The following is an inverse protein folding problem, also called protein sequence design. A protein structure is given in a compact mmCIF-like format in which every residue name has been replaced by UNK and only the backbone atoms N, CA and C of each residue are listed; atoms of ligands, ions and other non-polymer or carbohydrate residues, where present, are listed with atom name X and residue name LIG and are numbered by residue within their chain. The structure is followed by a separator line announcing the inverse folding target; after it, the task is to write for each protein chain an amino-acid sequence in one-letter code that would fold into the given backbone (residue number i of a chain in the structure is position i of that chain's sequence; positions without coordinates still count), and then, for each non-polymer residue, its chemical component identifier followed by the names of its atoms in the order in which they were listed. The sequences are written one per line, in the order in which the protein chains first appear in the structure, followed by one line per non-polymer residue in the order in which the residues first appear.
data_IF_970800974133
#
_entry.id   IF_970800974133
#
_cell.length_a   1.000
_cell.length_b   1.000
_cell.length_c   1.000
_cell.angle_alpha   90.00
_cell.angle_beta   90.00
_cell.angle_gamma   90.00
#
_symmetry.space_group_name_H-M   'P 1'
#
loop_
_entity.id
_entity.type
_entity.pdbx_description
1 polymer ?
#
# COMPACT_ATOMS: atom_id res chain seq x y z
N UNK A 1 -8.77 -18.54 9.27
CA UNK A 1 -8.95 -17.02 8.40
C UNK A 1 -8.69 -17.76 7.50
N UNK A 2 -10.09 -17.42 6.34
CA UNK A 2 -9.43 -18.09 4.92
C UNK A 2 -8.11 -17.18 4.01
N UNK A 3 -7.48 -18.15 3.72
CA UNK A 3 -5.96 -17.39 2.70
C UNK A 3 -6.71 -16.73 1.79
N UNK A 4 -5.85 -15.71 1.56
CA UNK A 4 -6.07 -14.82 0.51
C UNK A 4 -6.20 -15.44 -0.59
N UNK A 5 -7.05 -15.32 -1.65
CA UNK A 5 -6.92 -15.72 -3.40
C UNK A 5 -6.80 -14.91 -4.46
N UNK A 6 -5.21 -14.73 -4.84
CA UNK A 6 -4.82 -14.22 -5.96
C UNK A 6 -6.46 -13.84 -6.96
N UNK A 7 -6.39 -15.09 -6.94
CA UNK A 7 -7.41 -14.52 -8.23
C UNK A 7 -8.69 -14.01 -8.22
N UNK A 8 -9.08 -13.46 -6.48
CA UNK A 8 -10.25 -12.48 -6.57
C UNK A 8 -9.29 -10.99 -6.70
N UNK A 9 -8.31 -10.82 -7.26
CA UNK A 9 -7.68 -9.07 -7.27
C UNK A 9 -6.88 -9.09 -8.16
N UNK A 10 -7.99 -8.03 -9.18
CA UNK A 10 -8.08 -7.50 -10.00
C UNK A 10 -6.76 -6.61 -10.37
N UNK A 11 -6.98 -5.17 -9.37
CA UNK A 11 -5.52 -4.24 -9.28
C UNK A 11 -4.80 -4.14 -8.90
N UNK A 12 -4.78 -5.58 -7.49
CA UNK A 12 -3.57 -5.89 -7.04
C UNK A 12 -2.90 -7.09 -7.01
N UNK A 13 -1.84 -7.25 -7.52
CA UNK A 13 -1.51 -8.71 -7.56
C UNK A 13 -0.94 -9.27 -5.85
N UNK A 14 -1.30 -9.94 -5.41
CA UNK A 14 -0.85 -10.41 -4.16
C UNK A 14 -0.29 -11.38 -3.89
N UNK A 15 0.37 -12.21 -5.22
CA UNK A 15 1.25 -13.16 -5.49
C UNK A 15 2.51 -13.00 -4.68
N UNK A 16 2.69 -11.88 -3.87
CA UNK A 16 3.84 -11.76 -3.47
C UNK A 16 3.92 -11.29 -1.91
N UNK A 17 2.71 -11.19 -1.17
CA UNK A 17 1.95 -10.77 -0.45
C UNK A 17 3.08 -11.34 1.20
N UNK A 18 3.39 -10.51 2.21
CA UNK A 18 2.76 -8.39 1.91
C UNK A 18 2.85 -7.46 1.19
N UNK A 19 3.57 -7.84 0.20
CA UNK A 19 3.84 -7.10 -0.99
C UNK A 19 2.65 -7.43 -1.74
N UNK A 20 2.10 -6.03 -1.74
CA UNK A 20 0.53 -5.82 -2.89
C UNK A 20 1.07 -4.72 -3.72
N UNK A 21 0.88 -4.96 -5.13
CA UNK A 21 1.39 -4.44 -6.23
C UNK A 21 0.35 -3.96 -6.86
N UNK A 22 0.21 -2.82 -6.86
CA UNK A 22 -1.01 -1.92 -7.84
C UNK A 22 -0.66 -2.18 -9.16
N UNK A 23 -1.62 -2.61 -10.20
CA UNK A 23 -1.57 -2.85 -11.37
C UNK A 23 -2.51 -1.35 -12.41
N UNK A 24 -1.46 -0.62 -12.37
CA UNK A 24 -2.77 0.28 -13.21
C UNK A 24 -3.11 0.57 -14.41
N UNK A 25 -2.47 -0.62 -15.26
CA UNK A 25 -3.07 -0.96 -16.38
C UNK A 25 -4.73 -1.44 -16.34
N UNK A 26 -5.39 -2.07 -14.85
CA UNK A 26 -6.46 -2.31 -14.51
C UNK A 26 -7.04 -1.52 -14.09
N UNK A 27 -6.92 -0.15 -13.63
CA UNK A 27 -7.30 1.06 -13.29
C UNK A 27 -8.20 1.83 -14.46
N UNK A 28 -9.12 1.33 -14.81
CA UNK A 28 -9.79 2.01 -16.24
C UNK A 28 -10.85 3.02 -15.38
N UNK A 29 -11.30 3.96 -16.46
CA UNK A 29 -12.29 4.67 -15.50
C UNK A 29 -13.54 3.66 -14.73
N UNK A 30 -13.41 4.38 -13.59
CA UNK A 30 -14.97 3.37 -12.45
C UNK A 30 -14.19 2.66 -11.95
N UNK A 31 -13.15 2.81 -11.59
CA UNK A 31 -12.10 1.78 -10.90
C UNK A 31 -12.24 1.52 -9.45
N UNK A 32 -12.94 2.57 -9.31
CA UNK A 32 -12.82 2.84 -7.54
C UNK A 32 -13.16 1.99 -6.46
N UNK A 33 -14.79 1.46 -7.04
CA UNK A 33 -15.07 0.49 -6.41
C UNK A 33 -14.72 -0.43 -6.05
N UNK A 34 -14.15 -1.18 -7.12
CA UNK A 34 -12.89 -2.05 -7.30
C UNK A 34 -11.97 -2.63 -6.66
N UNK A 35 -11.32 -1.28 -6.57
CA UNK A 35 -9.98 -1.38 -5.57
C UNK A 35 -10.23 -1.15 -3.83
N UNK A 36 -11.68 -0.29 -3.56
CA UNK A 36 -12.38 -0.19 -2.42
C UNK A 36 -12.35 -1.65 -2.08
N UNK A 37 -13.34 -2.14 -2.58
CA UNK A 37 -13.26 -3.81 -2.23
C UNK A 37 -12.19 -4.75 -2.16
N UNK A 38 -11.48 -4.36 -2.91
CA UNK A 38 -10.34 -5.36 -2.69
C UNK A 38 -9.00 -4.68 -1.67
N UNK A 39 -8.97 -3.60 -1.41
CA UNK A 39 -8.46 -3.33 -0.10
C UNK A 39 -8.84 -4.08 1.04
N UNK A 40 -10.69 -3.93 1.08
CA UNK A 40 -11.11 -4.10 2.39
C UNK A 40 -11.24 -5.58 2.62
N UNK A 41 -10.91 -6.37 1.39
CA UNK A 41 -11.04 -7.72 1.60
C UNK A 41 -9.35 -8.23 2.39
N UNK A 42 -8.25 -7.06 2.32
CA UNK A 42 -6.89 -7.28 2.65
C UNK A 42 -7.02 -6.58 4.27
N UNK A 43 -7.90 -5.74 4.46
CA UNK A 43 -8.14 -5.47 5.81
C UNK A 43 -9.27 -6.44 6.46
N UNK A 44 -10.11 -6.90 5.89
CA UNK A 44 -10.61 -8.57 6.49
C UNK A 44 -9.52 -9.30 6.91
N UNK A 45 -8.25 -9.58 6.19
CA UNK A 45 -7.29 -10.63 6.67
C UNK A 45 -6.47 -10.48 7.64
N UNK A 46 -6.67 -8.99 7.85
CA UNK A 46 -5.86 -8.59 9.56
C UNK A 46 -4.42 -8.72 9.62
N UNK A 47 -3.66 -8.87 8.70
CA UNK A 47 -2.19 -9.11 8.73
C UNK A 47 -1.37 -8.37 7.33
N UNK A 48 -0.81 -7.82 8.33
CA UNK A 48 0.16 -6.70 8.09
C UNK A 48 0.63 -6.57 6.48
N UNK A 49 0.47 -5.96 5.93
CA UNK A 49 0.92 -5.70 4.19
C UNK A 49 1.34 -4.00 3.77
N UNK A 50 1.76 -4.18 2.77
CA UNK A 50 2.10 -2.93 2.20
C UNK A 50 1.89 -3.11 0.65
N UNK A 51 1.63 -1.83 0.20
CA UNK A 51 1.01 -1.65 -1.20
C UNK A 51 1.94 -1.05 -2.17
N UNK A 52 2.40 -1.49 -3.34
CA UNK A 52 3.67 -1.00 -3.71
C UNK A 52 3.66 -0.38 -5.22
N UNK A 53 3.84 1.10 -5.71
CA UNK A 53 2.94 1.20 -6.85
C UNK A 53 4.69 1.28 -7.24
N UNK A 54 4.91 0.48 -9.00
CA UNK A 54 5.81 0.38 -9.99
C UNK A 54 5.45 1.54 -10.97
N UNK A 55 4.76 1.83 -11.46
CA UNK A 55 4.51 3.17 -12.09
C UNK A 55 3.58 3.84 -11.74
N UNK A 56 4.05 5.17 -12.08
CA UNK A 56 2.85 6.38 -11.35
C UNK A 56 1.92 6.80 -12.30
N UNK A 57 1.64 6.30 -13.84
CA UNK A 57 1.42 7.02 -14.54
C UNK A 57 -0.30 7.27 -14.59
N UNK A 58 -0.79 8.36 -14.26
CA UNK A 58 -2.28 8.38 -13.48
C UNK A 58 -3.12 9.05 -14.62
N UNK A 59 -3.32 7.84 -14.86
CA UNK A 59 -5.10 8.73 -16.12
C UNK A 59 -6.06 8.30 -14.84
N UNK A 60 -6.39 8.52 -14.18
CA UNK A 60 -7.09 8.02 -12.92
C UNK A 60 -8.23 9.54 -13.31
N UNK A 61 -9.32 8.97 -13.44
CA UNK A 61 -10.74 9.98 -13.56
C UNK A 61 -10.91 10.80 -12.20
N UNK A 62 -11.25 12.31 -12.46
CA UNK A 62 -11.70 12.79 -11.38
C UNK A 62 -12.88 12.36 -10.35
N UNK A 63 -13.54 11.74 -10.73
CA UNK A 63 -14.32 11.23 -9.70
C UNK A 63 -13.30 9.38 -9.19
N UNK A 64 -13.33 8.67 -9.59
CA UNK A 64 -12.23 7.67 -9.00
C UNK A 64 -11.38 8.33 -8.03
N UNK A 65 -10.50 9.66 -8.33
CA UNK A 65 -9.71 10.04 -7.49
C UNK A 65 -10.95 10.69 -5.95
N UNK A 66 -11.38 11.32 -6.54
CA UNK A 66 -12.44 12.12 -5.27
C UNK A 66 -13.47 10.60 -4.51
N UNK A 67 -13.49 9.93 -5.18
CA UNK A 67 -14.13 8.61 -4.60
C UNK A 67 -12.88 7.43 -3.47
N UNK A 68 -12.05 7.82 -3.99
CA UNK A 68 -10.91 7.14 -3.38
C UNK A 68 -10.36 8.01 -2.39
N UNK A 69 -10.28 9.00 -2.31
CA UNK A 69 -9.81 9.52 -1.46
C UNK A 69 -11.16 10.00 -0.39
N UNK A 70 -12.23 9.93 -0.25
CA UNK A 70 -13.88 9.88 0.06
C UNK A 70 -13.07 8.48 1.07
N UNK A 71 -13.17 7.42 0.91
CA UNK A 71 -13.03 6.19 1.16
C UNK A 71 -11.77 6.47 1.99
N UNK A 72 -10.53 6.41 1.53
CA UNK A 72 -9.28 6.68 2.27
C UNK A 72 -9.34 7.75 4.03
N UNK A 73 -10.45 8.26 3.67
CA UNK A 73 -10.50 9.37 5.15
C UNK A 73 -11.20 8.78 6.24
N UNK A 74 -12.23 7.96 5.45
CA UNK A 74 -13.48 7.48 6.39
C UNK A 74 -12.26 6.15 6.95
N UNK A 75 -11.82 5.50 6.27
CA UNK A 75 -10.90 3.92 6.83
C UNK A 75 -9.51 3.87 7.24
N UNK A 76 -9.05 5.24 7.67
CA UNK A 76 -7.72 5.69 7.85
C UNK A 76 -6.93 4.75 8.84
N UNK A 77 -7.99 5.10 10.31
CA UNK A 77 -7.59 4.20 11.06
C UNK A 77 -7.33 3.18 10.91
N UNK A 78 -8.81 2.46 10.64
CA UNK A 78 -8.58 0.76 10.50
C UNK A 78 -7.26 0.33 9.10
N UNK A 79 -7.47 0.96 7.91
CA UNK A 79 -6.26 0.84 7.11
C UNK A 79 -5.50 0.72 7.85
N UNK A 80 -4.66 1.88 8.48
CA UNK A 80 -3.51 1.82 9.08
C UNK A 80 -3.07 1.39 9.92
N UNK A 81 -4.15 0.27 10.66
CA UNK A 81 -3.67 -0.61 11.22
C UNK A 81 -2.99 -2.02 10.83
N UNK A 82 -3.06 -2.37 9.54
CA UNK A 82 -2.63 -3.11 8.82
C UNK A 82 -1.95 -3.31 7.65
N UNK A 83 -1.72 -1.50 6.89
CA UNK A 83 -1.22 -1.40 5.92
C UNK A 83 -0.08 -0.55 6.31
N UNK A 84 1.24 -0.82 6.29
CA UNK A 84 2.56 -0.28 6.95
C UNK A 84 3.08 0.19 6.51
N UNK A 85 2.84 0.78 4.72
CA UNK A 85 3.09 1.66 4.25
C UNK A 85 2.80 1.45 2.32
N UNK A 86 2.66 2.87 1.67
CA UNK A 86 2.41 2.61 0.41
C UNK A 86 4.24 3.20 -0.23
N UNK A 87 4.52 2.41 -0.94
CA UNK A 87 5.81 2.66 -1.13
C UNK A 87 6.03 2.95 -2.77
N UNK A 88 6.57 3.60 -3.58
CA UNK A 88 6.79 4.28 -4.75
C UNK A 88 7.57 3.54 -5.23
N UNK A 89 7.89 3.11 -6.70
CA UNK A 89 9.07 2.66 -7.46
C UNK A 89 9.33 3.08 -8.35
N UNK A 90 10.75 4.46 -8.16
CA UNK A 90 11.18 5.09 -9.47
C UNK A 90 12.84 5.19 -9.32
N UNK A 91 13.10 4.83 -10.39
CA UNK A 91 14.59 4.93 -10.38
C UNK A 91 15.22 6.09 -10.38
N UNK A 92 14.67 6.85 -11.18
CA UNK A 92 15.18 7.99 -11.44
C UNK A 92 15.33 9.23 -9.81
N UNK A 93 16.80 9.81 -9.36
CA UNK A 93 16.93 10.26 -8.93
C UNK A 93 15.83 11.52 -8.21
N UNK A 94 15.84 12.23 -9.63
CA UNK A 94 15.11 13.61 -9.06
C UNK A 94 13.39 13.41 -9.08
N UNK A 95 13.29 12.49 -10.12
CA UNK A 95 11.89 12.15 -10.56
C UNK A 95 11.39 11.50 -8.77
N UNK A 96 12.03 10.38 -8.25
CA UNK A 96 11.89 9.98 -7.01
C UNK A 96 12.18 11.20 -5.58
N UNK A 97 12.62 12.14 -5.68
CA UNK A 97 12.47 12.99 -4.74
C UNK A 97 11.36 13.85 -4.76
N UNK A 98 10.67 14.01 -5.95
CA UNK A 98 9.23 14.42 -6.07
C UNK A 98 8.20 13.56 -5.39
N UNK A 99 8.40 12.28 -6.21
CA UNK A 99 7.21 11.42 -5.62
C UNK A 99 7.38 11.36 -3.96
N UNK A 100 8.52 11.25 -3.39
CA UNK A 100 8.45 11.11 -1.79
C UNK A 100 7.68 12.82 -1.03
N UNK A 101 8.06 13.56 -2.00
CA UNK A 101 7.55 15.00 -1.44
C UNK A 101 5.97 15.01 -1.91
N UNK A 102 5.58 13.72 -2.76
CA UNK A 102 4.00 14.35 -3.23
C UNK A 102 3.48 13.12 -1.83
N UNK A 103 4.11 12.12 -1.41
CA UNK A 103 3.89 11.28 -0.70
C UNK A 103 3.39 11.51 0.82
N UNK A 104 4.61 12.98 1.07
CA UNK A 104 4.36 13.48 2.57
C UNK A 104 2.81 13.52 2.30
N UNK A 105 2.04 14.87 1.41
CA UNK A 105 1.24 15.49 1.47
C UNK A 105 -0.03 14.13 1.65
N UNK A 106 0.03 12.98 1.02
CA UNK A 106 -0.75 11.75 1.74
C UNK A 106 -0.99 11.21 2.61
N UNK A 107 0.63 11.51 3.47
CA UNK A 107 0.71 10.97 4.93
C UNK A 107 -0.11 12.05 5.47
N UNK A 108 -0.11 13.12 5.49
CA UNK A 108 -0.54 14.16 6.19
C UNK A 108 -2.54 13.91 6.08
N UNK A 109 -2.81 13.32 5.01
CA UNK A 109 -4.14 13.51 4.58
C UNK A 109 -4.35 11.83 5.17
N UNK A 110 -4.04 10.85 5.06
CA UNK A 110 -4.57 9.61 5.60
C UNK A 110 -3.95 8.95 6.28
N UNK A 111 -2.65 8.99 6.72
CA UNK A 111 -2.20 9.21 8.05
C UNK A 111 -1.17 7.92 7.77
N UNK A 112 -0.84 7.03 6.58
CA UNK A 112 -0.30 6.01 6.14
C UNK A 112 1.21 6.42 5.47
N UNK A 113 2.02 5.76 6.16
CA UNK A 113 3.55 6.08 5.84
C UNK A 113 3.63 5.82 4.16
N UNK A 114 4.07 6.94 3.79
CA UNK A 114 4.79 6.45 2.52
C UNK A 114 6.49 6.62 1.94
N UNK A 115 6.80 5.79 1.39
CA UNK A 115 8.18 5.52 0.76
C UNK A 115 8.54 5.47 -0.56
N UNK A 116 9.73 6.05 -1.03
CA UNK A 116 9.85 5.98 -2.78
C UNK A 116 11.14 5.69 -2.56
N UNK A 117 11.31 4.69 -3.48
CA UNK A 117 12.56 3.67 -3.48
C UNK A 117 12.88 3.66 -4.42
N UNK A 118 14.10 3.31 -5.08
CA UNK A 118 15.09 3.64 -6.35
C UNK A 118 14.43 2.36 -6.76
N UNK A 119 13.86 1.09 -6.30
CA UNK A 119 13.89 -0.65 -7.11
C UNK A 119 12.90 -1.57 -6.65
N UNK A 120 12.66 -2.29 -7.20
CA UNK A 120 11.33 -3.66 -6.92
C UNK A 120 11.99 -4.04 -5.47
N UNK A 121 12.95 -4.20 -5.94
CA UNK A 121 13.68 -5.04 -4.61
C UNK A 121 13.92 -4.39 -3.45
N UNK A 122 14.33 -3.00 -3.13
CA UNK A 122 14.17 -2.04 -2.47
C UNK A 122 12.73 -1.78 -1.64
N UNK A 123 11.78 -2.13 -2.72
CA UNK A 123 10.30 -2.39 -1.96
C UNK A 123 9.83 -3.75 -1.05
N UNK A 124 10.72 -4.79 -1.89
CA UNK A 124 10.57 -6.13 -1.35
C UNK A 124 11.02 -6.04 0.14
N UNK A 125 12.52 -5.49 0.34
CA UNK A 125 13.00 -5.46 1.19
C UNK A 125 12.23 -4.58 2.57
N UNK A 126 11.87 -3.57 2.02
CA UNK A 126 11.19 -2.84 3.16
C UNK A 126 9.86 -3.17 3.80
N UNK A 127 9.03 -3.97 2.65
CA UNK A 127 8.13 -4.12 2.70
C UNK A 127 8.45 -5.42 3.71
N UNK A 128 8.89 -6.41 3.70
CA UNK A 128 9.73 -7.20 4.58
C UNK A 128 9.86 -6.83 6.45
N UNK A 129 10.60 -6.00 5.84
CA UNK A 129 11.19 -5.02 6.77
C UNK A 129 9.92 -4.67 8.11
N UNK A 130 9.04 -3.85 7.42
CA UNK A 130 8.11 -3.07 8.43
C UNK A 130 7.04 -4.43 8.67
N UNK A 131 6.85 -5.09 7.81
CA UNK A 131 5.47 -6.43 7.93
C UNK A 131 6.16 -6.99 9.19
N UNK A 132 7.46 -7.14 9.03
CA UNK A 132 8.31 -8.39 10.33
C UNK A 132 8.45 -7.23 11.48
N UNK A 133 8.97 -6.18 11.50
CA UNK A 133 8.74 -5.33 13.22
C UNK A 133 7.55 -5.18 13.18
N UNK A 134 6.44 -5.31 12.57
CA UNK A 134 5.02 -5.47 13.66
C UNK A 134 5.06 -6.43 14.30
N UNK A 135 4.94 -7.91 13.82
CA UNK A 135 5.45 -8.81 14.46
C UNK A 135 6.59 -8.82 15.56
N UNK A 136 7.52 -8.48 15.34
CA UNK A 136 8.83 -8.28 16.03
C UNK A 136 8.58 -7.43 17.41
N UNK A 137 8.09 -6.27 16.39
CA UNK A 137 7.58 -5.36 18.20
C UNK A 137 7.10 -6.12 18.84
N UNK A 138 5.89 -7.00 18.72
CA UNK A 138 5.06 -7.70 19.78
C UNK A 138 5.92 -8.60 20.20
N UNK A 139 6.95 -9.20 20.01
CA UNK A 139 7.84 -10.14 20.42
C UNK A 139 8.50 -9.54 21.39
N UNK A 140 9.36 -8.32 20.55
CA UNK A 140 10.29 -7.75 21.67
C UNK A 140 9.82 -6.90 22.60
N UNK A 141 8.67 -6.46 22.75
CA UNK A 141 7.94 -6.32 23.78
C UNK A 141 7.93 -7.38 25.10
N UNK A 142 7.65 -8.39 24.65
CA UNK A 142 7.75 -9.77 25.47
C UNK A 142 9.19 -10.05 26.11
N UNK A 143 10.44 -9.45 25.27
CA UNK A 143 11.05 -10.09 26.22
C UNK A 143 12.67 -9.77 25.41
N UNK A 144 12.25 -9.33 24.11
CA UNK A 144 13.74 -9.46 23.58
C UNK A 144 14.47 -7.98 23.44
N UNK A 145 13.76 -6.93 23.95
CA UNK A 145 14.57 -5.85 24.32
C UNK A 145 15.98 -5.56 25.23
N UNK A 146 16.16 -6.54 25.30
CA UNK A 146 17.56 -6.64 25.93
C UNK A 146 18.59 -6.71 24.74
#
# INVERSE_FOLDING_TARGET
MPALNPNDFALHDIHLFPVCVFRPEHATPGYAPRWEGEIDTLMRHGEPFVIVYVELDNDESHDDRKHRAVWLKQNKVALGAVCKALVSVEPDPDRRAEVAAQGEVAVKAFGIPHHAVASFGQAVSLAARLTRQHSGNDALQTGQQA
#
